data_IF_349422906001
#
_entry.id   IF_349422906001
#
_cell.length_a   1.000
_cell.length_b   1.000
_cell.length_c   1.000
_cell.angle_alpha   90.00
_cell.angle_beta   90.00
_cell.angle_gamma   90.00
#
_symmetry.space_group_name_H-M   'P 1'
#
loop_
_entity.id
_entity.type
_entity.pdbx_description
1 polymer ?
#
# COMPACT_ATOMS: atom_id res chain seq x y z
N UNK A 1 12.86 -43.89 -46.94
CA UNK A 1 13.08 -43.93 -45.47
C UNK A 1 14.17 -42.77 -45.05
N UNK A 2 14.95 -42.48 -46.08
CA UNK A 2 15.53 -40.79 -45.31
C UNK A 2 14.56 -39.63 -45.20
N UNK A 3 13.80 -39.32 -45.83
CA UNK A 3 13.10 -38.00 -45.42
C UNK A 3 12.76 -38.46 -43.33
N UNK A 4 12.23 -39.73 -42.96
CA UNK A 4 11.80 -39.93 -41.44
C UNK A 4 12.67 -39.66 -40.58
N UNK A 5 14.21 -39.77 -41.15
CA UNK A 5 15.43 -39.91 -40.33
C UNK A 5 15.69 -38.42 -39.98
N UNK A 6 15.88 -37.47 -40.77
CA UNK A 6 16.14 -36.29 -40.82
C UNK A 6 15.46 -35.30 -39.87
N UNK A 7 13.98 -35.07 -40.00
CA UNK A 7 12.81 -34.70 -39.29
C UNK A 7 13.32 -34.77 -37.76
N UNK A 8 13.95 -36.32 -37.02
CA UNK A 8 13.87 -36.58 -35.75
C UNK A 8 15.93 -35.80 -35.46
N UNK A 9 16.61 -36.02 -35.93
CA UNK A 9 17.63 -34.88 -35.73
C UNK A 9 17.58 -33.60 -35.42
N UNK A 10 16.27 -33.05 -35.92
CA UNK A 10 16.58 -31.71 -35.85
C UNK A 10 15.41 -31.23 -34.58
N UNK A 11 14.61 -31.98 -34.10
CA UNK A 11 13.79 -32.09 -33.29
C UNK A 11 14.80 -32.50 -31.82
N UNK A 12 15.53 -33.25 -31.59
CA UNK A 12 16.58 -33.57 -30.66
C UNK A 12 17.30 -32.54 -30.14
N UNK A 13 18.41 -31.55 -31.47
CA UNK A 13 18.99 -30.45 -31.52
C UNK A 13 18.51 -29.29 -30.82
N UNK A 14 16.92 -29.32 -31.01
CA UNK A 14 16.23 -28.08 -30.38
C UNK A 14 15.92 -27.91 -29.52
N UNK A 15 15.86 -29.51 -28.46
CA UNK A 15 15.43 -29.16 -26.91
C UNK A 15 16.90 -28.92 -26.14
N UNK A 16 17.87 -29.27 -26.69
CA UNK A 16 19.01 -29.32 -25.87
C UNK A 16 19.77 -27.86 -25.98
N UNK A 17 19.69 -26.71 -26.04
CA UNK A 17 19.98 -25.34 -25.65
C UNK A 17 19.13 -24.27 -25.19
N UNK A 18 18.04 -25.02 -24.28
CA UNK A 18 17.72 -24.49 -23.23
C UNK A 18 18.25 -24.67 -21.36
N UNK A 19 19.06 -25.27 -21.41
CA UNK A 19 19.79 -25.59 -19.71
C UNK A 19 21.15 -24.17 -20.14
N UNK A 20 20.60 -23.22 -20.07
CA UNK A 20 21.44 -21.84 -19.77
C UNK A 20 21.39 -22.51 -18.28
N UNK A 21 22.62 -22.20 -17.48
CA UNK A 21 22.28 -22.03 -16.01
C UNK A 21 22.66 -20.79 -16.16
N UNK A 22 21.44 -20.11 -15.50
CA UNK A 22 20.92 -18.76 -15.25
C UNK A 22 21.94 -18.12 -14.22
N UNK A 23 23.39 -17.58 -14.61
CA UNK A 23 24.62 -16.90 -13.91
C UNK A 23 23.35 -16.14 -12.52
N UNK A 24 24.24 -15.99 -11.35
CA UNK A 24 23.81 -15.11 -10.15
C UNK A 24 23.68 -14.26 -10.28
N UNK A 25 22.04 -13.72 -10.05
CA UNK A 25 21.79 -12.06 -10.70
C UNK A 25 21.34 -11.45 -9.17
N UNK A 26 21.42 -10.05 -9.76
CA UNK A 26 20.77 -9.40 -8.24
C UNK A 26 19.64 -9.42 -7.99
N UNK A 27 18.33 -9.58 -8.82
CA UNK A 27 17.14 -9.27 -8.66
C UNK A 27 16.44 -10.75 -8.05
N UNK A 28 17.63 -12.08 -8.34
CA UNK A 28 17.40 -12.94 -7.43
C UNK A 28 17.84 -13.11 -6.18
N UNK A 29 18.59 -12.20 -6.22
CA UNK A 29 19.31 -12.52 -4.55
C UNK A 29 18.24 -11.42 -3.69
N UNK A 30 17.88 -10.60 -4.16
CA UNK A 30 16.74 -9.86 -3.38
C UNK A 30 15.49 -10.99 -3.55
N UNK A 31 15.40 -11.11 -4.35
CA UNK A 31 13.64 -12.02 -3.55
C UNK A 31 14.30 -13.05 -2.10
N UNK A 32 14.99 -13.80 -2.53
CA UNK A 32 15.96 -14.64 -1.77
C UNK A 32 15.94 -13.86 -0.37
N UNK A 33 16.61 -12.92 -0.25
CA UNK A 33 16.71 -12.29 0.71
C UNK A 33 15.33 -11.48 1.50
N UNK A 34 14.77 -10.98 0.79
CA UNK A 34 13.11 -11.07 1.00
C UNK A 34 12.68 -12.07 1.49
N UNK A 35 12.27 -12.86 1.20
CA UNK A 35 11.59 -14.35 1.65
C UNK A 35 12.58 -14.80 2.88
N UNK A 36 13.69 -14.88 2.82
CA UNK A 36 14.50 -15.77 4.14
C UNK A 36 15.19 -14.96 4.60
N UNK A 37 16.11 -13.91 4.51
CA UNK A 37 16.99 -12.91 5.76
C UNK A 37 16.49 -11.72 6.15
N UNK A 38 15.35 -11.04 5.67
CA UNK A 38 15.05 -9.88 6.16
C UNK A 38 14.02 -9.72 7.09
N UNK A 39 14.00 -10.98 7.90
CA UNK A 39 13.39 -11.07 9.29
C UNK A 39 14.40 -10.95 9.85
N UNK A 40 15.64 -10.98 10.08
CA UNK A 40 16.55 -10.94 11.22
C UNK A 40 17.96 -10.01 10.61
N UNK A 41 18.24 -9.71 9.55
CA UNK A 41 19.39 -8.58 8.99
C UNK A 41 18.44 -7.64 8.25
N UNK A 42 18.89 -6.51 8.47
CA UNK A 42 18.43 -5.01 7.60
C UNK A 42 18.94 -4.89 6.71
N UNK A 43 17.60 -4.06 5.88
CA UNK A 43 17.84 -3.99 4.37
C UNK A 43 18.76 -3.36 3.84
N UNK A 44 18.89 -1.94 4.60
CA UNK A 44 20.10 -1.27 4.70
C UNK A 44 21.35 -1.82 4.20
N UNK A 45 21.47 -2.88 4.67
CA UNK A 45 23.04 -3.76 5.01
C UNK A 45 23.87 -3.06 5.61
N UNK A 46 23.88 -1.83 6.48
CA UNK A 46 24.75 -1.15 7.02
C UNK A 46 24.12 -1.10 8.87
N UNK A 47 23.51 -1.48 8.92
CA UNK A 47 22.96 -1.14 10.22
C UNK A 47 22.69 -2.60 11.08
N UNK A 48 22.96 -2.35 11.93
CA UNK A 48 22.38 -4.04 12.74
C UNK A 48 20.89 -4.40 13.20
N UNK A 49 20.56 -5.28 13.22
CA UNK A 49 19.05 -5.53 13.48
C UNK A 49 19.26 -6.87 14.47
N UNK A 50 18.39 -7.95 14.46
CA UNK A 50 18.57 -9.45 15.34
C UNK A 50 19.97 -10.16 14.69
N UNK A 51 20.36 -9.71 13.51
CA UNK A 51 21.46 -10.12 13.62
C UNK A 51 22.69 -9.20 12.77
N UNK A 52 23.59 -9.51 12.92
CA UNK A 52 24.90 -8.05 11.90
C UNK A 52 24.39 -7.21 10.58
N UNK A 53 25.17 -6.38 10.68
CA UNK A 53 25.08 -5.81 9.52
C UNK A 53 25.92 -6.67 8.24
N UNK A 54 25.36 -6.56 7.06
CA UNK A 54 25.68 -7.94 5.65
C UNK A 54 26.44 -7.29 5.05
N UNK A 55 26.53 -5.70 5.26
CA UNK A 55 27.39 -4.77 4.14
C UNK A 55 28.69 -5.19 4.49
N UNK A 56 29.67 -5.42 3.30
CA UNK A 56 31.11 -5.72 3.66
C UNK A 56 31.41 -7.08 4.30
N UNK A 57 30.35 -8.02 4.38
CA UNK A 57 30.06 -9.37 4.83
C UNK A 57 31.61 -10.57 3.65
N UNK A 58 31.55 -10.35 2.32
CA UNK A 58 32.30 -10.31 1.74
C UNK A 58 33.77 -9.87 2.39
N UNK A 59 34.39 -8.63 2.22
CA UNK A 59 35.07 -8.06 2.90
C UNK A 59 35.85 -8.94 4.64
N UNK A 60 34.93 -8.99 5.24
CA UNK A 60 35.16 -9.39 6.49
C UNK A 60 35.02 -10.75 6.80
N UNK A 61 35.20 -12.08 5.52
CA UNK A 61 35.05 -13.06 5.67
C UNK A 61 36.36 -13.39 4.70
N UNK A 62 37.03 -12.73 3.86
CA UNK A 62 37.89 -12.68 2.67
C UNK A 62 39.33 -13.37 3.42
N UNK A 63 39.62 -13.59 4.99
CA UNK A 63 40.98 -14.29 4.94
C UNK A 63 40.74 -15.71 4.98
N UNK A 64 39.06 -16.26 5.25
CA UNK A 64 38.51 -17.64 4.77
C UNK A 64 38.61 -18.00 3.38
N UNK A 65 38.96 -19.36 3.06
CA UNK A 65 37.88 -19.83 1.95
C UNK A 65 36.32 -19.58 1.69
N UNK A 66 35.78 -19.39 0.60
CA UNK A 66 34.88 -18.44 0.13
C UNK A 66 33.02 -19.84 0.25
N UNK A 67 33.79 -21.04 0.49
CA UNK A 67 32.80 -22.01 0.79
C UNK A 67 32.91 -22.44 2.34
N UNK A 68 33.51 -21.55 3.33
CA UNK A 68 33.48 -21.82 4.82
C UNK A 68 32.42 -20.16 5.25
N UNK A 69 32.30 -19.33 4.08
CA UNK A 69 30.72 -18.29 3.95
C UNK A 69 29.56 -18.75 3.42
N UNK A 70 29.54 -19.90 2.61
CA UNK A 70 28.65 -20.46 2.47
C UNK A 70 28.02 -21.63 2.73
N UNK A 71 29.27 -22.27 3.94
CA UNK A 71 28.71 -23.04 5.17
C UNK A 71 28.12 -22.53 5.81
N UNK A 72 28.64 -21.25 6.40
CA UNK A 72 27.84 -20.41 7.71
C UNK A 72 26.57 -19.84 7.39
N UNK A 73 26.57 -19.59 5.90
CA UNK A 73 25.23 -18.78 5.07
C UNK A 73 23.85 -20.28 5.57
N UNK A 74 24.30 -21.37 4.51
CA UNK A 74 23.54 -22.55 5.16
C UNK A 74 23.06 -23.04 6.62
N UNK A 75 24.75 -23.07 7.47
CA UNK A 75 24.31 -23.64 8.47
C UNK A 75 25.12 -23.64 9.43
N UNK A 76 25.34 -22.05 10.15
CA UNK A 76 25.79 -21.43 11.30
C UNK A 76 26.41 -22.45 12.35
N UNK A 77 25.15 -22.79 12.99
CA UNK A 77 25.39 -24.12 13.56
C UNK A 77 26.79 -25.16 13.79
N UNK A 78 26.44 -25.43 12.60
CA UNK A 78 27.66 -26.47 11.91
C UNK A 78 28.67 -26.14 11.86
N UNK A 79 28.68 -24.94 11.64
CA UNK A 79 30.57 -24.55 11.57
C UNK A 79 30.73 -23.50 12.73
N UNK A 80 29.84 -23.47 13.67
CA UNK A 80 30.10 -23.45 15.37
C UNK A 80 30.91 -24.87 15.96
N UNK A 81 29.80 -25.41 15.81
CA UNK A 81 30.28 -27.01 16.23
C UNK A 81 31.78 -27.32 15.76
N UNK A 82 32.03 -27.07 14.53
CA UNK A 82 32.79 -27.42 13.75
C UNK A 82 34.44 -27.10 14.68
N UNK A 83 34.23 -25.73 15.57
CA UNK A 83 35.26 -25.08 16.28
C UNK A 83 36.21 -24.28 15.23
N UNK A 84 35.37 -23.31 14.08
CA UNK A 84 35.74 -22.27 13.00
C UNK A 84 35.86 -21.08 13.69
N UNK A 85 37.31 -20.93 13.56
CA UNK A 85 37.50 -19.43 14.68
C UNK A 85 36.50 -18.27 14.47
N UNK A 86 36.31 -17.80 12.94
CA UNK A 86 35.22 -17.13 12.99
C UNK A 86 33.81 -17.55 13.21
N UNK A 87 33.27 -18.08 13.01
CA UNK A 87 32.12 -18.75 13.50
C UNK A 87 31.88 -18.33 14.95
N UNK A 88 32.81 -19.01 16.01
CA UNK A 88 32.40 -19.06 17.14
C UNK A 88 32.95 -17.88 17.66
N UNK A 89 33.47 -16.91 17.20
CA UNK A 89 33.56 -15.15 17.21
C UNK A 89 32.00 -14.81 17.62
N UNK A 90 31.86 -15.05 16.02
CA UNK A 90 30.36 -14.31 15.88
C UNK A 90 29.26 -14.82 17.05
N UNK A 91 29.47 -16.33 17.40
CA UNK A 91 28.41 -16.58 17.67
C UNK A 91 28.75 -15.93 19.16
N UNK A 92 29.75 -16.10 20.23
CA UNK A 92 29.80 -15.34 20.99
C UNK A 92 30.09 -13.99 21.39
N UNK A 93 29.62 -13.17 20.28
CA UNK A 93 28.60 -11.66 20.14
C UNK A 93 27.30 -11.67 20.20
N UNK A 94 26.64 -12.52 19.36
CA UNK A 94 25.15 -12.96 19.11
C UNK A 94 24.57 -13.50 19.08
N UNK A 95 25.04 -15.29 20.80
CA UNK A 95 24.19 -15.87 21.17
C UNK A 95 23.18 -14.46 22.29
N UNK A 96 21.80 -15.37 22.81
CA UNK A 96 21.37 -16.06 21.90
C UNK A 96 20.51 -16.36 20.85
N UNK A 97 21.02 -15.78 19.84
CA UNK A 97 20.07 -15.82 18.90
C UNK A 97 20.37 -16.77 17.52
N UNK A 98 19.73 -17.47 17.43
CA UNK A 98 20.28 -18.55 16.28
C UNK A 98 19.79 -18.29 14.88
N UNK A 99 20.41 -18.42 13.89
CA UNK A 99 20.40 -18.15 12.49
C UNK A 99 19.97 -19.38 11.75
N UNK A 100 18.44 -19.49 11.55
CA UNK A 100 17.93 -20.58 10.92
C UNK A 100 18.50 -21.52 9.80
N UNK A 101 18.10 -22.61 9.70
CA UNK A 101 18.86 -23.15 8.72
C UNK A 101 18.74 -23.36 7.23
N UNK A 102 19.12 -23.05 5.90
CA UNK A 102 19.34 -22.59 5.27
C UNK A 102 20.01 -23.87 3.98
N UNK A 103 19.64 -25.56 4.12
CA UNK A 103 19.96 -25.99 3.97
C UNK A 103 20.13 -26.48 2.23
N UNK A 104 18.47 -25.85 1.57
CA UNK A 104 18.08 -26.26 -0.16
C UNK A 104 18.78 -25.17 -0.92
N UNK A 105 19.77 -24.05 -0.08
CA UNK A 105 20.56 -22.97 -1.20
C UNK A 105 21.38 -23.54 -1.98
N UNK A 106 21.63 -23.63 -2.89
CA UNK A 106 22.66 -23.75 -4.29
C UNK A 106 23.99 -22.50 -3.38
N UNK A 107 24.95 -22.77 -4.21
CA UNK A 107 25.81 -22.05 -4.37
C UNK A 107 25.71 -20.40 -5.45
N UNK A 108 24.95 -20.90 -6.42
CA UNK A 108 24.52 -19.68 -7.38
C UNK A 108 23.76 -18.75 -6.64
N UNK A 109 22.79 -19.63 -5.62
CA UNK A 109 21.73 -18.79 -4.47
C UNK A 109 22.74 -17.54 -3.84
N UNK A 110 23.24 -18.67 -3.39
CA UNK A 110 24.39 -17.77 -2.13
C UNK A 110 25.01 -16.01 -2.69
N UNK A 111 25.55 -16.97 -4.51
CA UNK A 111 25.96 -15.90 -5.10
C UNK A 111 25.16 -14.30 -5.46
N UNK A 112 23.72 -15.17 -5.76
CA UNK A 112 23.04 -13.90 -5.79
C UNK A 112 22.61 -13.03 -4.25
N UNK A 113 22.63 -14.08 -3.20
CA UNK A 113 22.22 -12.81 -2.55
C UNK A 113 23.53 -12.32 -1.81
N UNK A 114 24.56 -12.51 -2.08
CA UNK A 114 25.78 -11.92 -2.14
C UNK A 114 26.05 -10.80 -2.84
N UNK A 115 25.77 -10.54 -3.97
CA UNK A 115 25.63 -9.82 -5.03
C UNK A 115 24.76 -8.61 -4.74
N UNK A 116 23.60 -9.10 -4.34
CA UNK A 116 22.22 -8.05 -3.41
C UNK A 116 22.93 -7.68 -2.54
N UNK A 117 23.52 -8.08 -1.07
CA UNK A 117 24.07 -7.54 -0.35
C UNK A 117 24.65 -6.34 -0.70
N UNK A 118 25.73 -6.52 -1.53
CA UNK A 118 26.64 -5.69 -1.97
C UNK A 118 26.46 -4.39 -2.51
N UNK A 119 24.93 -4.57 -3.61
CA UNK A 119 24.59 -4.04 -4.29
C UNK A 119 23.56 -2.88 -3.31
N UNK A 120 22.88 -2.96 -2.18
CA UNK A 120 22.21 -3.06 -1.42
C UNK A 120 23.20 -1.79 -0.87
N UNK A 121 24.77 -2.45 -0.17
CA UNK A 121 25.41 -1.14 1.01
C UNK A 121 26.20 -0.45 0.03
N UNK A 122 25.73 -0.67 -1.64
CA UNK A 122 26.41 0.60 -2.26
C UNK A 122 25.67 1.94 -2.29
N UNK A 123 26.40 3.12 -2.17
CA UNK A 123 25.65 4.01 -2.41
C UNK A 123 24.49 4.47 -3.09
N UNK A 124 23.07 4.92 -3.60
CA UNK A 124 22.41 5.18 -4.48
C UNK A 124 22.74 5.37 -5.76
N UNK A 125 22.95 4.57 -7.07
CA UNK A 125 23.25 5.26 -8.02
C UNK A 125 22.12 6.87 -8.40
N UNK A 126 22.45 8.00 -8.98
CA UNK A 126 21.45 9.11 -9.50
C UNK A 126 20.64 8.24 -10.19
N UNK A 127 19.07 9.10 -10.02
CA UNK A 127 17.85 8.07 -11.12
C UNK A 127 18.07 8.43 -12.51
N UNK A 128 18.10 7.50 -13.16
CA UNK A 128 17.90 7.24 -14.81
C UNK A 128 16.76 8.77 -15.06
N UNK A 129 17.28 9.36 -16.26
CA UNK A 129 16.67 10.06 -16.80
C UNK A 129 15.76 9.72 -17.58
N UNK A 130 14.23 9.89 -17.24
CA UNK A 130 12.83 9.54 -17.34
C UNK A 130 12.71 8.79 -18.85
N UNK A 131 12.61 7.44 -18.41
CA UNK A 131 11.95 6.75 -19.14
C UNK A 131 10.24 7.16 -18.70
N UNK A 132 9.07 7.17 -19.43
CA UNK A 132 8.11 7.58 -19.52
C UNK A 132 7.47 6.39 -18.58
N UNK A 133 6.90 6.62 -17.56
CA UNK A 133 5.65 5.11 -17.27
C UNK A 133 4.90 5.56 -18.18
N UNK A 134 4.51 4.33 -18.85
CA UNK A 134 2.99 3.99 -19.72
C UNK A 134 1.96 4.35 -18.70
N UNK A 135 0.74 4.95 -18.71
CA UNK A 135 0.01 5.24 -18.20
C UNK A 135 -0.83 4.23 -17.92
N UNK A 136 -0.89 3.19 -17.60
CA UNK A 136 -2.31 2.53 -17.51
C UNK A 136 -3.18 3.49 -16.62
N UNK A 137 -4.03 3.83 -17.56
CA UNK A 137 -5.40 4.86 -17.70
C UNK A 137 -6.06 3.96 -17.04
N UNK A 138 -6.45 3.72 -15.48
CA UNK A 138 -7.62 3.44 -14.99
C UNK A 138 -8.83 3.40 -15.40
N UNK A 139 -9.67 2.70 -15.55
CA UNK A 139 -10.84 2.65 -16.33
C UNK A 139 -12.07 3.61 -16.22
N UNK A 140 -11.55 5.00 -16.81
CA UNK A 140 -12.75 5.45 -17.27
C UNK A 140 -13.09 5.81 -18.97
N UNK A 141 -14.36 5.06 -19.04
CA UNK A 141 -14.08 5.23 -20.47
C UNK A 141 -14.20 6.60 -21.31
N UNK A 142 -12.69 5.95 -22.32
CA UNK A 142 -12.47 7.73 -22.54
C UNK A 142 -13.15 7.95 -23.82
N UNK A 143 -13.85 9.38 -24.02
CA UNK A 143 -14.85 9.54 -25.07
C UNK A 143 -14.24 9.60 -26.39
N UNK A 144 -13.17 8.65 -27.13
CA UNK A 144 -13.08 8.95 -28.34
C UNK A 144 -14.08 8.51 -29.16
N UNK A 145 -14.54 7.47 -29.03
CA UNK A 145 -15.53 6.97 -29.71
C UNK A 145 -16.41 8.23 -29.84
N UNK A 146 -17.34 8.54 -28.69
CA UNK A 146 -18.25 9.57 -28.66
C UNK A 146 -17.55 10.60 -29.28
N UNK A 147 -16.07 11.74 -29.19
CA UNK A 147 -15.99 12.20 -30.13
C UNK A 147 -16.00 12.27 -31.40
N UNK A 148 -15.55 10.62 -32.22
CA UNK A 148 -15.46 10.22 -33.13
C UNK A 148 -16.90 10.49 -33.75
N UNK A 149 -18.03 9.95 -32.93
CA UNK A 149 -19.35 10.10 -33.10
C UNK A 149 -20.11 11.44 -33.71
N UNK A 150 -19.27 12.13 -32.67
CA UNK A 150 -20.40 13.92 -32.53
C UNK A 150 -19.55 14.85 -33.95
N UNK A 151 -18.54 14.00 -34.22
CA UNK A 151 -17.51 14.46 -34.93
C UNK A 151 -18.10 14.37 -37.08
N UNK A 152 -18.47 12.78 -36.85
CA UNK A 152 -19.03 12.50 -38.05
C UNK A 152 -20.48 12.51 -38.42
N UNK A 153 -21.37 12.98 -37.02
CA UNK A 153 -22.87 13.51 -36.82
C UNK A 153 -22.96 14.76 -37.29
N UNK A 154 -21.83 15.56 -37.00
CA UNK A 154 -21.44 17.02 -36.96
C UNK A 154 -21.47 17.23 -38.54
N UNK A 155 -20.23 16.55 -39.23
CA UNK A 155 -20.48 16.42 -40.58
C UNK A 155 -20.99 16.02 -41.74
N UNK A 156 -22.14 15.17 -41.08
CA UNK A 156 -23.00 14.18 -41.75
C UNK A 156 -24.56 15.44 -41.89
N UNK A 157 -24.55 16.32 -40.56
CA UNK A 157 -25.44 17.42 -39.91
C UNK A 157 -25.30 18.81 -41.24
N UNK A 158 -23.84 18.88 -41.60
CA UNK A 158 -23.34 19.99 -42.25
C UNK A 158 -23.90 19.55 -43.89
N UNK A 159 -23.45 18.46 -44.25
CA UNK A 159 -23.83 17.80 -45.86
C UNK A 159 -25.29 18.33 -45.53
N UNK A 160 -25.93 17.54 -45.05
CA UNK A 160 -27.25 17.82 -45.28
C UNK A 160 -28.19 18.44 -44.92
N UNK A 161 -27.50 19.82 -44.13
CA UNK A 161 -27.76 21.06 -44.51
C UNK A 161 -27.38 21.61 -45.68
N UNK A 162 -26.52 21.61 -46.07
CA UNK A 162 -25.89 22.22 -47.59
C UNK A 162 -27.00 21.37 -48.78
N UNK A 163 -27.26 20.00 -48.34
CA UNK A 163 -28.28 20.01 -50.05
C UNK A 163 -29.49 20.53 -49.43
N UNK A 164 -30.18 20.64 -48.65
CA UNK A 164 -31.67 21.30 -48.15
C UNK A 164 -31.32 22.72 -48.61
N UNK A 165 -30.50 23.40 -48.52
CA UNK A 165 -30.71 24.72 -49.13
C UNK A 165 -30.30 25.02 -50.32
N UNK A 166 -29.66 23.52 -50.97
CA UNK A 166 -29.69 23.91 -52.48
C UNK A 166 -30.78 23.27 -53.22
N UNK A 167 -31.51 22.64 -52.61
CA UNK A 167 -32.68 22.03 -52.71
C UNK A 167 -34.36 23.10 -52.74
N UNK A 168 -33.62 23.54 -51.61
CA UNK A 168 -35.03 24.63 -51.91
C UNK A 168 -34.39 25.96 -52.14
N UNK A 169 -33.33 26.41 -53.04
CA UNK A 169 -32.95 27.58 -53.67
C UNK A 169 -33.64 26.60 -55.07
N UNK A 170 -32.96 25.44 -55.83
CA UNK A 170 -33.55 25.09 -56.93
C UNK A 170 -35.28 24.79 -57.22
N UNK A 171 -35.93 24.71 -56.18
CA UNK A 171 -37.12 25.17 -56.34
C UNK A 171 -37.98 26.38 -56.35
N UNK A 172 -37.45 27.22 -55.79
CA UNK A 172 -37.14 28.21 -55.86
C UNK A 172 -37.09 28.78 -57.27
N UNK A 173 -35.84 28.40 -57.74
CA UNK A 173 -35.69 29.20 -58.78
C UNK A 173 -36.46 28.54 -60.22
N UNK A 174 -36.95 27.44 -60.18
CA UNK A 174 -38.21 26.82 -60.57
C UNK A 174 -40.07 27.62 -60.61
N UNK A 175 -39.83 27.90 -59.29
CA UNK A 175 -41.06 29.05 -59.05
C UNK A 175 -41.46 30.39 -59.52
N UNK A 176 -39.89 30.99 -60.37
CA UNK A 176 -39.80 31.87 -61.07
C UNK A 176 -39.43 33.16 -59.75
N UNK A 177 -38.88 32.72 -58.55
CA UNK A 177 -37.87 33.25 -57.61
C UNK A 177 -37.23 33.48 -57.56
N UNK A 178 -36.37 34.92 -57.16
CA UNK A 178 -34.73 34.90 -56.73
C UNK A 178 -34.45 33.78 -55.48
N UNK A 179 -33.02 33.42 -55.80
CA UNK A 179 -32.30 32.17 -54.64
C UNK A 179 -31.97 33.05 -53.71
N UNK A 180 -32.11 32.45 -52.33
CA UNK A 180 -31.78 33.52 -50.98
C UNK A 180 -30.32 32.87 -50.13
N UNK A 181 -29.40 33.84 -50.64
CA UNK A 181 -28.00 33.37 -50.09
C UNK A 181 -27.85 33.92 -48.72
N UNK A 182 -28.31 32.81 -47.89
CA UNK A 182 -28.20 33.21 -46.49
C UNK A 182 -27.16 32.98 -46.15
N UNK A 183 -26.29 33.93 -45.13
CA UNK A 183 -24.94 34.10 -44.73
C UNK A 183 -25.01 33.07 -43.49
N UNK A 184 -23.71 32.67 -43.50
CA UNK A 184 -23.34 32.07 -42.07
C UNK A 184 -24.19 32.64 -40.86
N UNK A 185 -24.03 33.97 -40.49
CA UNK A 185 -24.72 34.24 -39.46
C UNK A 185 -26.36 34.48 -39.63
N UNK A 186 -27.06 34.27 -40.56
CA UNK A 186 -28.37 34.44 -40.87
C UNK A 186 -28.94 32.89 -40.59
N UNK A 187 -28.13 32.06 -40.82
CA UNK A 187 -28.07 30.77 -40.59
C UNK A 187 -28.15 29.93 -39.08
N UNK A 188 -27.39 30.54 -38.35
CA UNK A 188 -27.06 30.18 -36.64
C UNK A 188 -28.20 31.01 -36.43
N UNK A 189 -28.62 32.67 -37.11
CA UNK A 189 -29.85 33.04 -36.08
C UNK A 189 -30.83 32.49 -36.57
N UNK A 190 -30.82 31.52 -37.26
CA UNK A 190 -32.25 31.32 -37.93
C UNK A 190 -33.09 30.27 -36.50
N UNK A 191 -34.55 30.64 -36.31
CA UNK A 191 -35.41 29.95 -35.81
C UNK A 191 -34.95 28.36 -35.01
N UNK A 192 -34.92 27.59 -36.11
CA UNK A 192 -34.29 26.16 -35.74
C UNK A 192 -32.82 26.04 -35.13
N UNK A 193 -31.93 26.62 -36.16
CA UNK A 193 -30.44 26.62 -35.03
C UNK A 193 -30.72 27.22 -33.88
N UNK A 194 -31.15 28.36 -33.43
CA UNK A 194 -31.70 28.97 -32.11
C UNK A 194 -31.87 27.77 -31.26
N UNK A 195 -33.35 27.36 -31.75
CA UNK A 195 -33.92 26.02 -30.88
C UNK A 195 -33.16 24.93 -30.94
N UNK A 196 -32.55 24.41 -31.50
CA UNK A 196 -31.08 23.69 -31.14
C UNK A 196 -30.36 23.56 -30.35
N UNK A 197 -29.59 24.96 -30.47
CA UNK A 197 -28.53 25.64 -29.21
C UNK A 197 -29.48 25.25 -27.74
N UNK A 198 -30.24 25.92 -28.26
CA UNK A 198 -31.38 26.13 -26.73
C UNK A 198 -31.80 24.62 -25.94
N UNK A 199 -31.95 23.61 -27.00
CA UNK A 199 -32.54 22.39 -26.56
C UNK A 199 -30.86 21.88 -26.20
N UNK A 200 -29.68 21.86 -26.84
CA UNK A 200 -28.31 21.49 -26.39
C UNK A 200 -27.78 22.08 -25.04
N UNK A 201 -28.13 23.36 -24.95
CA UNK A 201 -27.59 24.13 -24.05
C UNK A 201 -28.55 23.30 -22.66
N UNK A 202 -29.65 23.23 -22.97
CA UNK A 202 -30.44 22.40 -21.69
C UNK A 202 -30.60 21.05 -21.29
N UNK A 203 -30.32 20.22 -22.41
CA UNK A 203 -29.72 19.08 -22.21
C UNK A 203 -28.53 18.74 -21.51
N UNK A 204 -27.46 19.68 -21.73
CA UNK A 204 -25.84 19.61 -20.74
C UNK A 204 -26.21 20.54 -19.86
N UNK A 205 -26.77 21.27 -19.87
CA UNK A 205 -27.01 22.02 -18.30
C UNK A 205 -27.81 21.37 -17.24
N UNK A 206 -28.79 20.47 -17.87
CA UNK A 206 -29.52 19.13 -17.34
C UNK A 206 -28.64 18.24 -17.00
N UNK A 207 -27.83 17.49 -17.90
CA UNK A 207 -27.02 16.58 -17.33
C UNK A 207 -25.94 17.07 -16.07
N UNK A 208 -25.16 17.93 -16.47
CA UNK A 208 -23.99 18.50 -15.72
C UNK A 208 -24.72 18.85 -14.24
N UNK A 209 -25.78 19.30 -14.23
CA UNK A 209 -26.72 19.27 -12.42
C UNK A 209 -26.70 18.10 -11.65
N UNK A 210 -27.52 17.55 -12.84
CA UNK A 210 -27.85 16.22 -12.41
C UNK A 210 -26.50 15.36 -11.54
N UNK A 211 -25.57 15.06 -12.52
CA UNK A 211 -24.03 14.81 -12.63
C UNK A 211 -23.36 15.32 -11.08
N UNK A 212 -23.16 16.45 -11.18
CA UNK A 212 -22.80 17.40 -9.94
C UNK A 212 -23.59 17.25 -8.78
N UNK A 213 -25.25 16.90 -8.74
CA UNK A 213 -26.12 16.58 -7.35
C UNK A 213 -25.68 15.24 -7.10
N UNK A 214 -25.38 14.40 -8.13
CA UNK A 214 -25.22 12.73 -7.72
C UNK A 214 -24.07 12.21 -6.92
N UNK A 215 -22.99 13.26 -7.42
CA UNK A 215 -21.27 13.38 -6.84
C UNK A 215 -21.32 14.10 -5.06
N UNK A 216 -22.40 15.02 -5.09
CA UNK A 216 -22.66 15.54 -4.05
C UNK A 216 -22.19 14.71 -2.86
N UNK A 217 -21.69 14.67 -1.39
CA UNK A 217 -21.39 14.14 -0.39
C UNK A 217 -20.75 12.58 -0.61
N UNK A 218 -20.25 12.78 -1.85
CA UNK A 218 -19.19 11.10 -2.24
C UNK A 218 -17.77 12.01 -1.98
N UNK A 219 -17.09 11.29 -1.27
CA UNK A 219 -15.41 11.62 -0.75
C UNK A 219 -14.52 11.18 -1.36
N UNK A 220 -14.81 10.69 -2.55
CA UNK A 220 -13.63 9.97 -3.66
C UNK A 220 -12.16 10.65 -3.54
N UNK A 221 -11.37 9.77 -3.72
CA UNK A 221 -9.62 10.73 -3.33
C UNK A 221 -9.78 11.67 -2.41
N UNK A 222 -10.52 11.75 -1.48
CA UNK A 222 -10.38 12.27 -0.39
C UNK A 222 -9.07 11.97 0.40
N UNK A 223 -8.06 12.77 0.74
CA UNK A 223 -6.61 12.43 1.48
C UNK A 223 -6.15 13.54 2.56
N UNK A 224 -6.06 14.02 3.46
CA UNK A 224 -6.14 14.23 4.48
C UNK A 224 -5.06 14.31 4.99
N UNK A 225 -3.93 15.51 5.21
CA UNK A 225 -2.95 15.35 5.83
C UNK A 225 -2.96 14.96 7.40
N UNK A 226 -2.33 14.39 7.51
CA UNK A 226 -2.01 13.15 8.86
C UNK A 226 -0.91 13.81 10.22
N UNK A 227 -1.05 13.60 11.31
CA UNK A 227 -0.27 13.96 12.15
C UNK A 227 1.18 13.72 12.11
N UNK A 228 1.26 12.04 11.43
CA UNK A 228 2.30 11.21 11.42
C UNK A 228 2.14 10.75 9.88
N UNK A 229 3.06 11.12 9.22
CA UNK A 229 3.55 10.69 8.04
C UNK A 229 2.98 8.62 7.54
N UNK A 230 2.49 8.03 8.37
CA UNK A 230 2.29 7.32 8.22
C UNK A 230 2.41 6.48 6.63
N UNK A 231 2.97 5.92 6.02
CA UNK A 231 3.01 5.18 5.27
C UNK A 231 3.07 4.18 4.75
N UNK A 232 1.63 3.44 4.34
CA UNK A 232 1.00 2.10 4.35
C UNK A 232 1.70 1.29 3.16
N UNK A 233 2.57 1.75 2.37
CA UNK A 233 3.13 1.03 1.29
C UNK A 233 4.54 0.99 1.80
N UNK A 234 5.21 1.08 2.85
CA UNK A 234 6.48 0.64 3.55
C UNK A 234 5.72 -0.29 4.20
N UNK A 235 5.01 -0.39 4.94
CA UNK A 235 4.37 -1.59 6.13
C UNK A 235 3.88 -2.76 5.34
N UNK A 236 3.14 -2.26 4.71
CA UNK A 236 1.94 -3.65 3.89
C UNK A 236 2.67 -4.02 2.84
N UNK A 237 2.59 -2.69 2.10
CA UNK A 237 3.63 -2.78 0.71
C UNK A 237 4.92 -3.63 0.45
N UNK A 238 6.11 -2.92 1.33
CA UNK A 238 7.29 -3.18 1.18
C UNK A 238 7.96 -4.28 2.31
N UNK A 239 7.02 -4.04 3.06
CA UNK A 239 7.27 -5.01 4.76
C UNK A 239 6.38 -6.44 4.53
N UNK A 240 5.67 -5.92 4.30
CA UNK A 240 4.81 -7.42 3.69
C UNK A 240 3.79 -7.35 5.02
N UNK A 241 4.17 -6.51 5.76
CA UNK A 241 2.82 -6.67 7.19
C UNK A 241 1.43 -6.66 6.79
N UNK A 242 0.95 -8.25 7.08
CA UNK A 242 -0.81 -8.32 7.56
C UNK A 242 -1.29 -7.13 8.06
N UNK A 243 -2.22 -6.94 7.30
CA UNK A 243 -3.01 -5.69 7.34
C UNK A 243 -3.84 -5.72 8.86
N UNK A 244 -4.12 -7.31 9.38
CA UNK A 244 -4.66 -7.49 10.99
C UNK A 244 -3.64 -7.71 11.73
N UNK A 245 -2.39 -7.53 11.56
CA UNK A 245 -1.45 -7.43 12.39
C UNK A 245 -1.68 -6.02 13.26
N UNK A 246 -2.10 -4.62 12.45
CA UNK A 246 -2.10 -3.09 13.25
C UNK A 246 -3.76 -3.20 13.08
N UNK A 247 -4.85 -3.71 12.41
CA UNK A 247 -6.47 -3.59 12.20
C UNK A 247 -7.05 -5.22 12.66
N UNK A 248 -6.15 -5.47 14.04
CA UNK A 248 -6.62 -6.85 14.13
C UNK A 248 -8.15 -6.84 14.57
N UNK A 249 -8.85 -5.86 15.20
CA UNK A 249 -10.47 -5.90 15.52
C UNK A 249 -11.61 -5.66 14.43
N UNK A 250 -10.93 -5.51 12.95
CA UNK A 250 -11.44 -5.85 11.68
C UNK A 250 -12.65 -7.23 11.65
N UNK A 251 -11.58 -8.17 12.08
CA UNK A 251 -12.26 -9.47 12.44
C UNK A 251 -12.92 -9.94 12.98
N UNK A 252 -13.38 -8.76 14.23
CA UNK A 252 -14.15 -9.55 15.57
C UNK A 252 -15.16 -8.49 16.18
N UNK A 253 -14.76 -7.00 15.86
CA UNK A 253 -15.45 -5.68 16.26
C UNK A 253 -16.50 -5.33 15.00
N UNK A 254 -16.96 -4.61 15.06
CA UNK A 254 -18.15 -3.78 13.69
C UNK A 254 -17.03 -2.58 13.54
N UNK A 255 -16.27 -1.95 14.34
CA UNK A 255 -15.73 -0.60 13.85
C UNK A 255 -13.94 -1.39 13.75
N UNK A 256 -13.30 -1.43 12.44
CA UNK A 256 -11.65 -1.70 12.21
C UNK A 256 -11.39 -0.36 13.09
N UNK A 257 -10.20 -0.32 14.55
CA UNK A 257 -9.92 0.66 14.97
C UNK A 257 -8.33 0.61 14.26
N UNK A 258 -8.24 1.89 14.79
CA UNK A 258 -6.88 2.38 14.24
C UNK A 258 -5.88 1.59 15.50
N UNK A 259 -4.84 1.19 15.38
CA UNK A 259 -4.12 0.76 16.51
C UNK A 259 -3.47 1.74 17.58
N UNK A 260 -3.67 1.43 18.61
CA UNK A 260 -2.73 1.98 19.57
C UNK A 260 -1.32 2.33 19.42
N UNK A 261 -0.84 3.24 19.87
CA UNK A 261 0.88 3.91 19.88
C UNK A 261 1.64 2.53 20.26
N UNK A 262 0.90 1.76 21.40
CA UNK A 262 1.93 0.41 21.32
C UNK A 262 2.20 -0.50 20.59
N UNK A 263 1.12 -0.68 19.22
CA UNK A 263 1.31 -1.84 18.47
C UNK A 263 2.60 -1.05 17.40
N UNK A 264 2.96 0.07 17.49
CA UNK A 264 3.76 0.50 16.78
C UNK A 264 5.20 0.11 17.77
N UNK A 265 5.22 0.57 18.90
CA UNK A 265 6.64 -0.12 20.05
C UNK A 265 6.98 -1.42 19.42
N UNK A 266 6.22 -2.14 19.29
CA UNK A 266 6.33 -3.45 19.22
C UNK A 266 7.67 -3.79 18.13
N UNK A 267 7.80 -3.26 17.15
CA UNK A 267 8.75 -2.62 16.09
C UNK A 267 9.95 -1.02 16.74
N UNK A 268 9.16 -0.19 16.75
CA UNK A 268 9.94 1.03 16.64
C UNK A 268 10.93 0.92 17.53
N UNK A 269 10.64 0.26 19.06
CA UNK A 269 12.31 0.21 20.46
C UNK A 269 13.41 -0.02 19.92
N UNK A 270 13.12 -1.17 18.50
CA UNK A 270 14.61 -1.57 17.87
C UNK A 270 14.48 -0.62 16.62
N UNK A 271 13.46 -0.55 15.85
CA UNK A 271 13.91 0.73 14.45
C UNK A 271 13.52 1.87 14.66
N UNK A 272 14.68 2.85 14.84
CA UNK A 272 14.59 4.23 15.80
C UNK A 272 14.67 4.77 14.43
N UNK A 273 14.62 5.00 13.23
CA UNK A 273 14.86 5.34 11.70
C UNK A 273 13.98 4.89 10.64
N UNK A 274 13.08 5.91 10.05
CA UNK A 274 12.78 5.98 9.00
C UNK A 274 13.34 5.88 7.72
N UNK A 275 12.85 5.27 6.53
CA UNK A 275 13.75 4.79 5.52
C UNK A 275 13.99 6.01 4.70
N UNK A 276 12.96 6.93 4.83
CA UNK A 276 12.71 8.48 4.21
C UNK A 276 13.04 9.46 5.03
N UNK A 277 12.35 9.80 6.40
CA UNK A 277 12.10 11.19 7.28
C UNK A 277 12.83 10.82 8.42
N UNK A 278 14.16 9.80 8.35
CA UNK A 278 14.98 9.82 9.33
C UNK A 278 14.09 9.50 10.73
N UNK A 279 14.68 10.48 11.54
CA UNK A 279 13.77 10.39 12.88
C UNK A 279 12.56 11.16 12.97
N UNK A 280 12.28 11.66 12.29
CA UNK A 280 10.83 13.34 12.38
C UNK A 280 9.82 12.64 12.90
N UNK A 281 9.51 11.33 11.97
CA UNK A 281 8.00 10.64 12.27
C UNK A 281 8.12 9.91 13.67
N UNK A 282 9.22 9.11 13.47
CA UNK A 282 9.18 7.95 14.60
C UNK A 282 9.35 8.54 16.13
N UNK A 283 9.72 9.84 16.16
CA UNK A 283 10.17 10.85 17.35
C UNK A 283 8.36 10.90 17.55
N UNK A 284 7.80 11.83 16.74
CA UNK A 284 6.21 11.84 17.02
C UNK A 284 6.16 10.43 17.83
N UNK A 285 5.93 9.07 17.47
CA UNK A 285 5.59 8.67 18.39
C UNK A 285 6.08 8.59 19.89
N UNK A 286 7.30 8.36 19.84
CA UNK A 286 7.92 8.45 20.93
C UNK A 286 7.63 9.37 22.09
N UNK A 287 7.17 10.82 21.46
CA UNK A 287 6.82 12.06 22.30
C UNK A 287 5.31 11.25 22.78
N UNK A 288 4.58 11.11 22.09
CA UNK A 288 3.21 10.67 22.04
C UNK A 288 3.06 9.75 23.52
N UNK A 289 4.03 8.67 23.40
CA UNK A 289 3.92 7.31 24.52
C UNK A 289 4.92 7.50 25.88
N UNK A 290 5.75 8.35 25.30
CA UNK A 290 6.81 8.46 27.00
C UNK A 290 7.90 7.31 26.32
N UNK A 291 8.40 7.24 25.36
CA UNK A 291 9.27 6.19 25.39
C UNK A 291 10.40 7.08 25.59
N UNK A 292 11.88 6.74 25.92
CA UNK A 292 13.06 7.40 25.91
C UNK A 292 14.34 6.31 24.91
N UNK A 293 14.29 6.92 23.29
CA UNK A 293 14.97 5.98 22.72
C UNK A 293 16.70 6.32 23.23
N UNK A 294 17.43 6.96 24.22
CA UNK A 294 18.18 6.81 24.21
C UNK A 294 18.52 5.98 25.23
N UNK A 295 17.61 6.10 26.12
CA UNK A 295 18.02 4.70 27.33
C UNK A 295 17.03 3.56 26.57
N UNK A 296 16.33 3.12 25.74
CA UNK A 296 15.49 2.30 25.50
C UNK A 296 14.45 1.70 26.28
N UNK A 297 13.81 2.74 27.07
CA UNK A 297 12.72 2.25 27.83
C UNK A 297 11.76 3.08 28.24
N UNK A 298 10.62 3.17 28.46
CA UNK A 298 10.03 4.08 29.08
C UNK A 298 9.54 4.62 30.08
N UNK A 299 9.50 5.73 29.88
CA UNK A 299 9.38 6.82 30.75
C UNK A 299 8.56 7.13 32.06
N UNK A 300 8.99 6.64 33.43
CA UNK A 300 8.00 6.89 34.30
C UNK A 300 7.02 7.78 34.45
N UNK A 301 6.14 8.10 34.74
CA UNK A 301 4.78 9.01 35.61
C UNK A 301 5.12 10.05 34.30
N UNK A 302 5.67 9.57 33.36
CA UNK A 302 5.55 10.92 31.79
C UNK A 302 4.17 11.83 31.13
N UNK A 303 3.23 10.86 31.81
CA UNK A 303 1.99 12.64 32.21
C UNK A 303 2.35 13.70 32.88
N UNK A 304 2.88 13.66 34.03
CA UNK A 304 3.29 14.41 34.66
C UNK A 304 4.56 15.19 34.39
N UNK A 305 5.33 14.84 32.80
CA UNK A 305 6.59 15.75 32.16
C UNK A 305 6.19 16.88 32.05
N UNK A 306 7.17 18.13 32.33
CA UNK A 306 6.96 19.49 31.45
C UNK A 306 6.98 19.20 29.74
N UNK A 307 6.55 20.72 29.71
CA UNK A 307 6.97 20.28 27.92
C UNK A 307 8.01 20.54 27.57
N UNK A 308 8.79 21.46 28.70
CA UNK A 308 10.13 21.20 28.65
C UNK A 308 11.32 20.44 28.43
N UNK A 309 10.62 19.61 29.60
CA UNK A 309 11.51 18.33 29.90
C UNK A 309 11.32 17.46 28.81
N UNK A 310 10.14 17.14 27.88
CA UNK A 310 10.21 16.24 26.98
C UNK A 310 10.80 17.08 26.00
N UNK A 311 10.69 18.42 25.03
CA UNK A 311 11.52 19.01 24.64
C UNK A 311 13.21 18.36 24.86
N UNK A 312 13.83 19.02 25.98
CA UNK A 312 14.91 18.83 26.22
C UNK A 312 15.76 17.09 26.06
N UNK A 313 15.01 16.18 26.67
CA UNK A 313 14.83 15.01 25.69
C UNK A 313 15.02 14.39 24.24
N UNK A 314 13.95 14.87 23.72
CA UNK A 314 13.71 14.54 22.19
C UNK A 314 15.07 15.55 21.36
N UNK A 315 15.31 16.83 21.67
CA UNK A 315 16.14 17.70 21.12
C UNK A 315 17.55 17.06 21.19
N UNK A 316 17.45 16.27 22.21
CA UNK A 316 18.18 15.95 22.19
C UNK A 316 18.86 14.61 21.65
N UNK A 317 18.04 13.92 21.62
CA UNK A 317 17.58 12.25 20.98
C UNK A 317 18.12 12.60 19.20
N UNK A 318 17.22 13.79 18.45
CA UNK A 318 17.71 14.24 17.04
C UNK A 318 19.10 14.77 16.96
N UNK A 319 19.23 15.29 17.76
CA UNK A 319 20.94 16.09 17.62
C UNK A 319 22.03 14.74 17.81
N UNK A 320 21.49 13.75 18.82
CA UNK A 320 22.54 12.52 18.66
C UNK A 320 22.61 11.76 17.25
N UNK A 321 21.44 11.57 17.12
CA UNK A 321 21.08 10.65 15.81
C UNK A 321 22.04 11.50 14.46
N UNK A 322 21.34 12.75 14.87
CA UNK A 322 21.92 13.92 13.46
C UNK A 322 24.00 13.53 13.53
N UNK A 323 24.17 13.71 14.25
CA UNK A 323 25.55 13.45 14.75
C UNK A 323 26.14 12.23 14.27
N UNK A 324 25.62 11.13 14.47
CA UNK A 324 26.00 10.05 14.45
C UNK A 324 25.98 9.56 12.70
N UNK A 325 24.78 10.44 12.24
CA UNK A 325 24.77 9.51 10.69
C UNK A 325 25.38 10.82 9.47
N UNK A 326 25.99 12.17 10.11
CA UNK A 326 27.28 12.67 9.69
C UNK A 326 28.31 12.04 10.16
N UNK A 327 28.56 11.97 11.07
CA UNK A 327 30.16 11.52 11.38
C UNK A 327 30.30 12.80 12.09
N UNK A 328 29.70 13.70 13.12
CA UNK A 328 30.36 15.05 13.32
C UNK A 328 30.47 14.28 14.80
N UNK A 329 31.66 15.24 15.01
CA UNK A 329 32.22 15.35 16.67
C UNK A 329 31.62 16.30 18.05
N UNK A 330 31.02 17.69 16.58
CA UNK A 330 30.13 18.66 17.54
C UNK A 330 28.68 19.20 16.65
N UNK A 331 27.89 19.58 16.64
CA UNK A 331 26.53 20.37 16.21
C UNK A 331 27.15 21.14 15.31
N UNK A 332 26.62 21.38 13.88
CA UNK A 332 26.72 22.05 13.27
C UNK A 332 25.81 23.21 12.79
N UNK A 333 25.59 24.06 11.93
CA UNK A 333 24.67 24.78 11.80
C UNK A 333 23.02 24.30 11.65
N UNK A 334 23.48 23.15 10.11
CA UNK A 334 22.24 22.74 9.69
C UNK A 334 21.78 21.39 10.76
N UNK A 335 22.62 21.07 11.75
CA UNK A 335 22.08 20.43 12.85
C UNK A 335 21.19 20.33 13.93
N UNK A 336 21.52 21.98 14.36
CA UNK A 336 20.69 23.10 15.05
C UNK A 336 19.39 23.35 14.35
N UNK A 337 19.43 23.61 13.52
CA UNK A 337 18.23 23.59 12.07
C UNK A 337 17.71 22.48 12.28
N UNK A 338 18.36 21.40 12.12
CA UNK A 338 17.63 20.12 12.19
C UNK A 338 16.68 19.67 13.00
N UNK A 339 17.29 19.72 14.16
CA UNK A 339 16.11 19.31 15.79
C UNK A 339 15.32 20.37 15.73
N UNK A 340 15.79 21.96 15.73
CA UNK A 340 14.11 22.62 15.78
C UNK A 340 13.48 22.02 15.05
N UNK A 341 13.30 21.96 13.00
CA UNK A 341 12.33 22.05 12.84
C UNK A 341 11.42 20.68 12.56
N UNK A 342 12.10 19.28 13.30
CA UNK A 342 11.81 17.94 13.87
C UNK A 342 10.99 18.59 14.66
N UNK A 343 11.66 18.97 15.93
CA UNK A 343 10.57 19.44 17.18
C UNK A 343 9.29 20.64 16.65
N UNK A 344 9.85 21.32 16.05
CA UNK A 344 8.81 22.25 15.84
C UNK A 344 7.13 20.60 15.17
N UNK A 345 7.96 19.91 14.10
CA UNK A 345 6.89 19.25 13.32
C UNK A 345 6.28 18.25 14.56
N UNK A 346 6.99 17.69 15.46
CA UNK A 346 6.41 17.28 17.03
C UNK A 346 5.47 17.98 17.65
N UNK A 347 5.24 19.13 17.58
CA UNK A 347 4.55 20.05 18.46
C UNK A 347 3.41 20.15 17.68
N UNK A 348 3.62 20.57 16.34
CA UNK A 348 2.43 20.85 15.49
C UNK A 348 1.54 19.44 14.94
N UNK A 349 2.21 18.49 15.17
CA UNK A 349 1.20 16.96 14.97
C UNK A 349 0.48 16.50 16.31
N UNK A 350 1.45 16.81 17.29
CA UNK A 350 0.82 16.29 18.88
C UNK A 350 0.16 17.20 19.90
N UNK A 351 0.30 18.86 19.60
CA UNK A 351 -0.15 19.52 20.34
C UNK A 351 -1.56 20.47 19.80
N UNK A 352 -2.29 20.25 20.31
CA UNK A 352 -3.53 20.84 19.31
C UNK A 352 -4.50 21.23 20.60
N UNK A 353 -5.92 22.13 19.90
CA UNK A 353 -6.09 22.80 20.65
C UNK A 353 -7.61 21.62 21.43
N UNK A 354 -7.57 20.52 21.25
CA UNK A 354 -8.56 19.71 22.03
C UNK A 354 -7.77 18.94 23.45
N UNK A 355 -6.13 19.16 23.11
CA UNK A 355 -5.39 18.20 23.71
C UNK A 355 -3.97 18.93 24.89
N UNK A 356 -4.12 19.98 24.00
CA UNK A 356 -2.87 20.76 25.02
C UNK A 356 -1.31 20.86 25.01
N UNK A 357 -1.72 19.24 25.19
CA UNK A 357 -0.02 18.50 25.67
C UNK A 357 0.16 17.94 24.34
N UNK A 358 1.58 16.98 25.10
CA UNK A 358 2.42 16.89 23.75
C UNK A 358 2.13 14.87 23.85
N UNK A 359 1.92 14.83 25.13
CA UNK A 359 1.76 13.26 25.40
C UNK A 359 0.21 12.52 25.75
N UNK A 360 -0.01 11.79 25.07
CA UNK A 360 -1.34 10.74 24.97
C UNK A 360 -1.36 10.61 23.51
N UNK A 361 -2.89 10.22 23.64
CA UNK A 361 -2.98 9.29 21.99
C UNK A 361 -2.89 10.10 20.61
N UNK A 362 -2.69 9.74 19.35
CA UNK A 362 -2.49 10.68 18.26
C UNK A 362 -3.71 10.60 17.96
N UNK A 363 -3.96 12.01 17.46
CA UNK A 363 -5.21 12.93 17.25
C UNK A 363 -5.32 12.47 15.43
N UNK A 364 -5.54 11.11 14.70
CA UNK A 364 -5.69 10.96 13.64
C UNK A 364 -7.22 11.71 12.68
N UNK A 365 -6.50 11.44 11.44
CA UNK A 365 -7.72 12.07 10.71
C UNK A 365 -8.60 10.94 9.96
N UNK A 366 -9.70 10.84 9.89
CA UNK A 366 -10.54 9.87 9.82
C UNK A 366 -10.69 9.82 8.00
N UNK A 367 -10.19 9.08 7.44
CA UNK A 367 -10.59 9.14 5.97
C UNK A 367 -12.16 8.66 5.60
N UNK A 368 -12.27 7.39 5.40
CA UNK A 368 -13.57 6.52 5.29
C UNK A 368 -14.62 7.08 6.58
N UNK A 369 -15.66 7.85 6.19
CA UNK A 369 -16.68 8.11 7.19
C UNK A 369 -17.86 7.64 6.60
N UNK A 370 -19.00 7.23 7.32
CA UNK A 370 -19.91 6.69 6.68
C UNK A 370 -20.82 7.50 8.12
N UNK A 371 -22.10 8.11 7.25
CA UNK A 371 -22.93 8.64 9.08
C UNK A 371 -23.64 7.68 10.15
N UNK A 372 -23.70 8.48 10.59
CA UNK A 372 -24.21 7.77 11.83
C UNK A 372 -25.12 6.65 12.37
N UNK A 373 -26.31 7.13 11.31
CA UNK A 373 -27.89 6.03 10.91
C UNK A 373 -27.62 4.59 10.09
N UNK A 374 -26.08 4.45 9.62
CA UNK A 374 -25.89 3.40 9.08
C UNK A 374 -25.05 1.98 9.46
N UNK A 375 -25.56 1.53 10.26
CA UNK A 375 -25.10 0.64 10.46
C UNK A 375 -23.57 -0.76 9.82
N UNK A 376 -22.59 -0.35 9.79
CA UNK A 376 -21.44 -1.06 9.46
C UNK A 376 -21.01 -1.92 10.18
N UNK A 377 -20.45 -3.19 10.03
CA UNK A 377 -19.74 -3.92 10.71
C UNK A 377 -18.78 -4.97 10.31
N UNK A 378 -17.47 -4.63 10.53
CA UNK A 378 -16.25 -5.03 9.68
C UNK A 378 -16.23 -6.70 9.79
N UNK A 379 -16.99 -7.41 11.26
CA UNK A 379 -16.12 -8.06 11.52
C UNK A 379 -17.37 -9.51 10.59
N UNK A 380 -18.73 -9.20 10.38
CA UNK A 380 -19.21 -9.62 8.82
C UNK A 380 -18.76 -9.69 7.53
N UNK A 381 -17.85 -8.91 7.10
CA UNK A 381 -17.64 -8.81 6.11
C UNK A 381 -16.35 -9.37 6.13
N UNK A 382 -15.33 -8.86 7.13
CA UNK A 382 -14.00 -9.84 7.15
C UNK A 382 -14.00 -11.42 7.50
N UNK A 383 -14.32 -11.50 8.37
CA UNK A 383 -15.00 -13.17 8.96
C UNK A 383 -15.69 -13.98 8.69
N UNK A 384 -16.54 -13.33 8.51
CA UNK A 384 -18.02 -14.38 7.66
C UNK A 384 -17.59 -14.12 5.98
N UNK A 385 -17.91 -13.12 6.03
CA UNK A 385 -17.73 -13.38 4.20
C UNK A 385 -16.27 -12.56 3.29
N UNK A 386 -15.39 -13.36 4.56
CA UNK A 386 -14.28 -13.29 3.63
C UNK A 386 -13.76 -12.45 2.51
N UNK A 387 -14.07 -11.06 2.60
CA UNK A 387 -13.93 -9.77 1.74
C UNK A 387 -12.62 -9.42 1.96
N UNK A 388 -11.64 -9.43 0.79
CA UNK A 388 -10.42 -8.88 0.64
C UNK A 388 -10.57 -7.38 1.31
N UNK A 389 -9.65 -6.95 2.29
CA UNK A 389 -9.66 -5.62 2.12
C UNK A 389 -9.81 -4.73 1.18
N UNK A 390 -9.13 -5.00 -0.02
CA UNK A 390 -8.67 -4.04 -1.38
C UNK A 390 -9.95 -3.60 -2.29
N UNK A 391 -10.70 -4.55 -1.76
CA UNK A 391 -12.23 -4.36 -2.43
C UNK A 391 -13.10 -3.30 -2.28
N UNK A 392 -12.59 -2.87 -0.88
CA UNK A 392 -13.27 -1.76 -0.49
C UNK A 392 -12.64 -0.64 -0.18
N UNK A 393 -11.16 -0.82 -0.03
CA UNK A 393 -10.31 0.38 0.30
C UNK A 393 -9.20 0.29 -0.83
N UNK A 394 -9.35 0.00 -1.86
CA UNK A 394 -8.63 -0.24 -3.13
C UNK A 394 -6.77 -0.94 -2.45
N UNK A 395 -6.09 -0.78 -3.40
CA UNK A 395 -4.74 -1.09 -3.26
C UNK A 395 -3.82 -0.37 -1.70
N UNK A 396 -4.06 -0.89 -0.72
CA UNK A 396 -3.72 0.78 0.38
C UNK A 396 -1.82 -0.04 0.91
N UNK A 397 -1.78 -1.12 0.19
CA UNK A 397 -0.04 -1.98 -0.10
C UNK A 397 0.26 -0.82 -0.64
N UNK A 398 -0.45 -0.01 -1.87
CA UNK A 398 0.67 0.68 -2.70
C UNK A 398 0.52 2.39 -2.38
N UNK A 399 -0.30 2.39 -1.06
CA UNK A 399 -1.01 4.34 -0.90
C UNK A 399 0.28 4.46 -0.09
N UNK A 400 0.95 5.50 -0.42
CA UNK A 400 1.79 6.31 0.66
C UNK A 400 1.48 7.26 1.69
N UNK A 401 -0.06 7.86 1.05
CA UNK A 401 -1.35 8.25 2.22
C UNK A 401 -2.48 7.37 1.69
N UNK A 402 -3.14 7.40 2.61
CA UNK A 402 -4.56 6.79 2.51
C UNK A 402 -5.45 7.74 1.71
N UNK A 403 -6.16 7.21 1.50
CA UNK A 403 -7.75 7.97 0.57
C UNK A 403 -8.77 7.26 0.32
N UNK A 404 -9.30 8.27 0.38
CA UNK A 404 -10.64 6.98 -0.19
C UNK A 404 -11.00 6.46 -1.44
N UNK A 405 -10.90 5.51 -1.60
CA UNK A 405 -10.92 4.85 -2.71
C UNK A 405 -12.36 4.57 -3.72
N UNK A 406 -13.35 4.16 -2.78
CA UNK A 406 -14.41 3.74 -2.94
C UNK A 406 -15.58 4.19 -2.82
N UNK A 407 -16.45 4.89 -3.45
CA UNK A 407 -17.35 6.00 -3.13
C UNK A 407 -18.03 5.77 -1.57
N UNK A 408 -18.15 4.18 -1.34
CA UNK A 408 -19.28 4.08 -0.11
C UNK A 408 -20.56 4.11 0.13
N UNK A 409 -21.46 4.89 -1.51
CA UNK A 409 -22.26 5.33 -1.39
C UNK A 409 -22.92 3.95 -1.20
N UNK A 410 -24.32 4.45 -0.63
CA UNK A 410 -25.63 3.10 -1.20
C UNK A 410 -25.45 2.22 -1.98
N UNK A 411 -25.64 3.26 -3.49
CA UNK A 411 -25.81 2.33 -4.60
C UNK A 411 -24.20 1.41 -4.48
N UNK A 412 -23.16 1.75 -4.15
CA UNK A 412 -21.96 1.10 -4.31
C UNK A 412 -22.61 -0.28 -3.17
N UNK A 413 -23.13 -0.24 -1.64
CA UNK A 413 -23.10 -1.27 -1.10
C UNK A 413 -24.06 -2.08 -1.83
N UNK A 414 -25.27 -1.56 -2.13
CA UNK A 414 -26.44 -2.45 -2.82
C UNK A 414 -25.63 -3.56 -3.83
N UNK A 415 -25.18 -2.81 -4.71
CA UNK A 415 -24.47 -3.89 -6.31
C UNK A 415 -23.87 -4.44 -5.09
N UNK A 416 -22.88 -4.54 -4.34
CA UNK A 416 -21.61 -5.15 -4.00
C UNK A 416 -22.68 -6.56 -3.46
N UNK A 417 -23.84 -5.99 -2.21
CA UNK A 417 -24.71 -7.13 -1.85
C UNK A 417 -25.16 -7.85 -2.96
N UNK A 418 -25.84 -7.30 -3.79
CA UNK A 418 -26.17 -8.06 -4.91
C UNK A 418 -25.79 -9.08 -5.71
N UNK A 419 -24.67 -8.85 -6.20
CA UNK A 419 -23.41 -9.43 -7.05
C UNK A 419 -22.30 -10.71 -5.94
N UNK A 420 -22.15 -10.43 -5.13
CA UNK A 420 -20.77 -10.83 -4.03
C UNK A 420 -21.81 -12.24 -3.83
N UNK A 421 -21.74 -13.17 -3.87
CA UNK A 421 -22.11 -14.60 -3.68
C UNK A 421 -21.28 -15.44 -2.49
N UNK A 422 -22.44 -15.31 -1.53
CA UNK A 422 -21.87 -15.46 -0.13
C UNK A 422 -21.48 -17.17 -0.58
N UNK A 423 -19.91 -17.49 0.76
CA UNK A 423 -19.38 -18.77 0.51
C UNK A 423 -20.23 -19.82 1.33
N UNK A 424 -21.00 -20.62 0.91
CA UNK A 424 -21.47 -21.31 1.58
C UNK A 424 -21.21 -22.69 2.00
N UNK A 425 -20.48 -23.01 1.08
CA UNK A 425 -19.93 -24.73 0.83
C UNK A 425 -18.82 -24.90 1.76
N UNK A 426 -17.52 -24.28 1.31
CA UNK A 426 -16.10 -24.27 1.96
C UNK A 426 -16.12 -23.25 3.05
N UNK A 427 -17.55 -22.62 3.70
CA UNK A 427 -16.89 -21.87 4.88
C UNK A 427 -17.33 -21.69 6.02
N UNK A 428 -16.39 -22.46 6.95
CA UNK A 428 -16.01 -22.71 8.57
C UNK A 428 -17.64 -22.63 9.34
N UNK A 429 -17.58 -21.40 8.94
CA UNK A 429 -18.63 -20.16 10.13
C UNK A 429 -20.03 -21.27 10.26
N UNK A 430 -20.18 -21.59 8.23
CA UNK A 430 -21.39 -22.56 7.89
C UNK A 430 -21.63 -23.58 8.64
N UNK A 431 -20.41 -24.52 8.99
CA UNK A 431 -20.45 -25.67 9.13
C UNK A 431 -21.47 -26.00 10.51
N UNK A 432 -21.00 -25.34 11.87
CA UNK A 432 -21.76 -24.89 12.74
C UNK A 432 -23.53 -24.84 12.72
N UNK A 433 -24.16 -24.37 11.79
CA UNK A 433 -25.43 -24.27 11.20
C UNK A 433 -25.83 -25.43 10.89
N UNK A 434 -25.09 -26.19 10.23
CA UNK A 434 -25.55 -27.60 8.98
C UNK A 434 -25.41 -28.54 10.42
N UNK A 435 -24.43 -28.92 11.21
CA UNK A 435 -24.39 -29.41 12.65
C UNK A 435 -25.61 -28.89 13.34
N UNK A 436 -26.02 -28.01 13.71
CA UNK A 436 -27.11 -27.66 14.24
C UNK A 436 -27.98 -28.07 14.02
N UNK A 437 -28.45 -27.80 12.89
CA UNK A 437 -29.71 -28.72 11.88
C UNK A 437 -29.88 -30.12 11.94
N UNK A 438 -28.31 -30.23 11.36
CA UNK A 438 -28.71 -32.31 11.62
C UNK A 438 -28.44 -32.99 13.02
N UNK A 439 -28.43 -32.06 13.93
CA UNK A 439 -28.18 -32.46 15.50
C UNK A 439 -29.77 -32.71 16.08
N UNK A 440 -30.45 -31.24 15.84
CA UNK A 440 -32.06 -30.78 15.81
C UNK A 440 -32.58 -32.09 15.45
N UNK A 441 -32.25 -32.25 14.13
CA UNK A 441 -33.17 -33.36 13.29
C UNK A 441 -33.13 -34.68 13.59
N UNK A 442 -31.95 -34.77 14.45
CA UNK A 442 -31.61 -36.61 14.18
C UNK A 442 -31.98 -36.84 16.11
N UNK A 443 -32.56 -35.63 16.62
CA UNK A 443 -32.89 -35.95 18.53
C UNK A 443 -31.89 -35.67 19.10
N UNK A 444 -30.67 -35.55 18.57
CA UNK A 444 -29.65 -35.23 19.62
C UNK A 444 -29.12 -34.21 20.13
N UNK A 445 -29.73 -33.41 19.93
CA UNK A 445 -29.81 -32.24 20.64
C UNK A 445 -31.35 -31.52 20.50
N UNK A 446 -32.12 -30.80 21.39
CA UNK A 446 -33.16 -30.59 21.63
C UNK A 446 -33.75 -28.75 20.97
N UNK A 447 -32.58 -28.16 21.47
CA UNK A 447 -32.27 -26.92 20.90
C UNK A 447 -30.90 -26.14 21.07
N UNK A 448 -31.30 -24.93 20.41
CA UNK A 448 -29.65 -24.27 20.25
C UNK A 448 -29.83 -23.01 20.91
N UNK A 449 -28.82 -22.35 21.55
CA UNK A 449 -29.11 -21.61 22.37
C UNK A 449 -27.52 -20.63 22.32
N UNK A 450 -27.78 -19.02 22.62
CA UNK A 450 -26.78 -17.85 22.87
C UNK A 450 -25.60 -18.70 22.71
N UNK A 451 -25.26 -19.41 24.12
CA UNK A 451 -24.17 -20.42 23.93
C UNK A 451 -23.62 -21.10 22.81
N UNK A 452 -24.32 -21.97 22.69
CA UNK A 452 -23.88 -23.05 21.36
C UNK A 452 -23.41 -21.92 20.13
N UNK A 453 -23.68 -20.75 19.62
CA UNK A 453 -23.70 -20.01 18.51
C UNK A 453 -21.98 -19.00 19.14
N UNK A 454 -21.41 -19.34 20.36
CA UNK A 454 -20.32 -18.48 21.09
C UNK A 454 -20.83 -17.02 21.34
N UNK A 455 -21.93 -17.08 22.08
CA UNK A 455 -22.76 -15.51 22.22
C UNK A 455 -22.17 -15.34 23.99
N UNK A 456 -21.29 -16.29 24.24
CA UNK A 456 -20.71 -15.98 25.59
C UNK A 456 -19.29 -15.84 25.50
N UNK A 457 -18.60 -15.43 24.67
CA UNK A 457 -17.36 -14.52 24.44
C UNK A 457 -17.76 -12.86 24.65
N UNK A 458 -16.60 -12.80 25.61
CA UNK A 458 -16.40 -10.99 26.31
C UNK A 458 -16.09 -10.77 24.99
N UNK A 459 -15.78 -10.78 24.14
CA UNK A 459 -15.23 -10.11 22.55
C UNK A 459 -16.32 -9.91 22.06
N UNK A 460 -17.54 -10.32 21.73
CA UNK A 460 -18.20 -9.95 21.40
C UNK A 460 -19.42 -9.21 21.72
N UNK A 461 -19.32 -8.88 22.92
CA UNK A 461 -20.02 -8.04 23.81
C UNK A 461 -19.59 -7.11 24.20
N UNK A 462 -18.14 -6.89 24.43
CA UNK A 462 -17.72 -5.33 25.35
C UNK A 462 -16.36 -5.39 23.98
N UNK A 463 -16.18 -5.64 22.95
CA UNK A 463 -15.22 -5.16 21.97
C UNK A 463 -16.39 -5.07 20.25
#
# INVERSE_FOLDING_TARGET
MLLKRICWVFTLLFAASQFVLAAPTVEEGKALFVANCASCHNKNMKDNLTGPALGGVEDRWADYPRQDLYSWIRNSQALVASGHPRATELWSKWKPVLMNNFPGLTDDQIESLLLYINAAAAPPPPPPPGTPEASETAGGETPWMFIGLTVILGLLAFALMRIINNLSNITRVQAGQAPLQKTLVQTLTSKGAIAFMVFAVTLIFGYKTVDNATKMGREQGYEPDQPIAFSHKLHAGTNKIDCQYCHDSARRSKHSSIPGTNTCMNCHSAVKKGSKTGTSEITKIYASIGFDPLQNKYIPDYENWSDKQIEDLYKKWIGQEYMSENSLTAMDDNGRQTVENQWEGVVKALKNDLNGKIQGPIEWTRVHNLPDHVYFNHSQHVAVGEIACQKCHGPVEEMEVVYQYSTLGMGWCINCHRETEVQFADNPYYDQYERYHNELKSGKRDKVTVEDIGGLECQKCHY
#
